data_IF_071640972846
#
_entry.id   IF_071640972846
#
_cell.length_a   1.000
_cell.length_b   1.000
_cell.length_c   1.000
_cell.angle_alpha   90.00
_cell.angle_beta   90.00
_cell.angle_gamma   90.00
#
_symmetry.space_group_name_H-M   'P 1'
#
loop_
_entity.id
_entity.type
_entity.pdbx_description
1 polymer ?
#
# COMPACT_ATOMS: atom_id res chain seq x y z
N UNK A 1 -2.69 -9.94 -23.97
CA UNK A 1 -2.56 -9.09 -23.06
C UNK A 1 -2.91 -8.07 -23.59
N UNK A 2 -4.47 -7.30 -23.76
CA UNK A 2 -4.57 -5.92 -24.74
C UNK A 2 -4.02 -5.05 -23.69
N UNK A 3 -2.79 -4.42 -23.50
CA UNK A 3 -2.12 -3.17 -23.16
C UNK A 3 -2.87 -2.32 -23.67
N UNK A 4 -3.68 -1.10 -22.99
CA UNK A 4 -4.34 -0.01 -24.15
C UNK A 4 -3.76 1.35 -23.76
N UNK A 5 -2.52 1.48 -24.54
CA UNK A 5 -1.90 2.65 -24.40
C UNK A 5 -2.52 3.98 -24.66
N UNK A 6 -2.64 5.03 -23.36
CA UNK A 6 -3.39 6.38 -23.42
C UNK A 6 -2.60 7.50 -23.61
N UNK A 7 -2.26 7.94 -24.32
CA UNK A 7 -1.98 9.58 -24.22
C UNK A 7 -1.91 10.41 -23.59
N UNK A 8 -1.55 10.53 -22.74
CA UNK A 8 -1.16 11.85 -21.53
C UNK A 8 -0.68 12.94 -21.72
N UNK A 9 -1.44 13.88 -21.48
CA UNK A 9 -0.20 15.61 -21.70
C UNK A 9 0.15 15.49 -20.08
N UNK A 10 1.10 16.33 -19.91
CA UNK A 10 1.16 16.51 -18.68
C UNK A 10 0.64 18.14 -18.08
N UNK A 11 0.05 18.15 -16.97
CA UNK A 11 -0.28 19.54 -16.74
C UNK A 11 0.19 20.40 -16.58
N UNK A 12 1.53 20.37 -16.07
CA UNK A 12 3.63 20.77 -15.68
C UNK A 12 3.86 21.70 -16.46
N UNK A 13 4.28 20.78 -17.59
CA UNK A 13 4.99 20.85 -18.94
C UNK A 13 4.36 21.08 -20.21
N UNK A 14 3.26 20.58 -20.34
CA UNK A 14 2.46 19.86 -21.63
C UNK A 14 3.23 18.87 -22.42
N UNK A 15 4.48 18.44 -21.42
CA UNK A 15 4.80 17.58 -22.64
C UNK A 15 3.99 16.00 -23.10
N UNK A 16 3.34 15.37 -23.88
CA UNK A 16 2.93 14.29 -24.27
C UNK A 16 3.19 13.16 -24.17
N UNK A 17 2.87 11.81 -23.51
CA UNK A 17 3.57 10.82 -23.23
C UNK A 17 2.50 9.84 -23.24
N UNK A 18 2.97 8.40 -23.28
CA UNK A 18 2.52 7.25 -23.22
C UNK A 18 2.36 6.50 -21.97
N UNK A 19 1.60 6.30 -21.76
CA UNK A 19 1.10 5.75 -20.76
C UNK A 19 0.32 4.55 -20.84
N UNK A 20 1.02 3.21 -20.43
CA UNK A 20 0.09 1.86 -20.40
C UNK A 20 -0.83 1.60 -18.92
N UNK A 21 -1.98 1.79 -19.80
CA UNK A 21 -3.46 1.04 -18.84
C UNK A 21 -3.44 -0.56 -18.94
N UNK A 22 -3.50 -1.04 -17.96
CA UNK A 22 -3.76 -2.36 -18.20
C UNK A 22 -5.58 -2.49 -17.57
N UNK A 23 -6.03 -2.66 -18.87
CA UNK A 23 -7.80 -2.64 -18.89
C UNK A 23 -8.08 -3.89 -17.74
N UNK A 24 -7.46 -4.64 -17.52
CA UNK A 24 -7.80 -6.14 -17.26
C UNK A 24 -8.21 -6.46 -15.53
N UNK A 25 -8.36 -4.98 -14.62
CA UNK A 25 -8.71 -4.90 -13.10
C UNK A 25 -9.94 -5.50 -13.16
N UNK A 26 -11.18 -5.37 -13.85
CA UNK A 26 -12.27 -5.94 -13.68
C UNK A 26 -12.29 -7.25 -13.81
N UNK A 27 -11.83 -8.26 -14.13
CA UNK A 27 -11.91 -9.92 -14.42
C UNK A 27 -10.60 -10.33 -13.66
N UNK A 28 -9.99 -9.81 -13.02
CA UNK A 28 -8.60 -10.51 -12.35
C UNK A 28 -9.24 -11.56 -11.21
N UNK A 29 -8.83 -12.74 -11.49
CA UNK A 29 -9.16 -13.63 -10.47
C UNK A 29 -8.22 -13.58 -9.23
N UNK A 30 -9.13 -13.28 -7.72
CA UNK A 30 -8.54 -12.93 -6.59
C UNK A 30 -8.19 -14.05 -5.86
N UNK A 31 -6.71 -14.28 -5.60
CA UNK A 31 -6.70 -15.63 -4.67
C UNK A 31 -6.09 -15.58 -3.65
N UNK A 32 -6.12 -14.42 -3.38
CA UNK A 32 -6.42 -14.18 -1.20
C UNK A 32 -5.87 -13.35 -1.28
N UNK A 33 -5.54 -12.77 -0.29
CA UNK A 33 -5.01 -11.85 0.73
C UNK A 33 -3.71 -11.49 1.35
N UNK A 34 -2.85 -10.81 0.95
CA UNK A 34 -1.66 -10.84 1.70
C UNK A 34 -1.98 -9.88 3.40
N UNK A 35 -1.06 -10.19 4.13
CA UNK A 35 -1.10 -9.78 5.89
C UNK A 35 -1.63 -8.67 5.95
N UNK A 36 -0.96 -7.97 5.09
CA UNK A 36 -1.08 -6.13 4.85
C UNK A 36 -2.31 -5.82 4.06
N UNK A 37 -3.07 -6.67 3.38
CA UNK A 37 -4.35 -6.74 2.96
C UNK A 37 -4.25 -6.40 1.60
N UNK A 38 -3.26 -6.67 1.21
CA UNK A 38 -2.90 -6.60 -0.52
C UNK A 38 -4.10 -7.49 -1.50
N UNK A 39 -4.41 -7.45 -2.12
CA UNK A 39 -4.74 -8.61 -2.97
C UNK A 39 -4.17 -8.96 -3.69
N UNK A 40 -4.40 -10.73 -3.68
CA UNK A 40 -3.17 -11.45 -4.62
C UNK A 40 -4.19 -11.65 -5.94
N UNK A 41 -4.08 -11.10 -6.81
CA UNK A 41 -5.11 -11.33 -8.47
C UNK A 41 -3.96 -11.80 -9.14
N UNK A 42 -4.40 -12.61 -10.11
CA UNK A 42 -3.31 -12.93 -11.44
C UNK A 42 -3.26 -12.06 -12.21
N UNK A 43 -2.61 -11.61 -12.54
CA UNK A 43 -2.07 -9.98 -13.89
C UNK A 43 -2.41 -8.82 -13.39
N UNK A 44 -2.54 -8.64 -12.23
CA UNK A 44 -2.92 -7.41 -11.31
C UNK A 44 -1.98 -6.32 -11.09
N UNK A 45 -1.26 -5.68 -12.62
CA UNK A 45 -0.49 -4.65 -12.52
C UNK A 45 -0.82 -3.33 -12.11
N UNK A 46 -0.53 -3.16 -10.57
CA UNK A 46 -0.71 -2.31 -10.09
C UNK A 46 -0.02 -1.07 -10.21
N UNK A 47 1.06 -0.71 -11.63
CA UNK A 47 2.10 -0.05 -11.71
C UNK A 47 1.44 0.70 -12.57
N UNK A 48 0.07 0.85 -13.35
CA UNK A 48 -0.40 1.58 -14.00
C UNK A 48 -1.28 2.67 -13.25
N UNK A 49 -1.54 2.50 -11.42
CA UNK A 49 -2.77 3.05 -11.05
C UNK A 49 -1.94 4.88 -11.08
N UNK A 50 -0.38 4.56 -11.52
CA UNK A 50 0.30 6.04 -11.51
C UNK A 50 0.80 6.61 -12.64
N UNK A 51 0.96 7.58 -12.94
CA UNK A 51 1.80 8.24 -14.25
C UNK A 51 2.77 9.51 -13.33
N UNK A 52 4.13 8.92 -14.35
CA UNK A 52 4.95 10.21 -13.93
C UNK A 52 5.34 10.78 -15.25
N UNK A 53 5.71 12.01 -15.62
CA UNK A 53 6.14 12.50 -16.51
C UNK A 53 6.98 12.27 -16.84
N UNK A 54 7.92 12.16 -18.34
CA UNK A 54 9.32 11.88 -17.83
C UNK A 54 10.03 12.81 -18.29
N UNK A 55 9.71 14.02 -18.95
CA UNK A 55 10.05 15.44 -18.91
C UNK A 55 10.33 16.06 -17.48
N UNK A 56 9.22 16.33 -16.49
CA UNK A 56 9.60 17.14 -15.48
C UNK A 56 9.34 16.07 -13.83
N UNK A 57 9.44 14.91 -13.88
CA UNK A 57 8.93 14.07 -13.06
C UNK A 57 7.76 14.44 -12.26
N UNK A 58 6.66 15.20 -12.87
CA UNK A 58 5.21 15.61 -11.61
C UNK A 58 4.47 13.98 -11.86
N UNK A 59 4.14 13.29 -10.68
CA UNK A 59 3.93 12.46 -10.74
C UNK A 59 2.38 12.38 -9.84
N UNK A 60 1.27 11.55 -10.49
CA UNK A 60 0.29 11.49 -10.36
C UNK A 60 -0.97 10.48 -10.53
N UNK A 61 -1.74 10.14 -9.87
CA UNK A 61 -2.95 8.83 -10.30
C UNK A 61 -3.06 9.44 -11.71
N UNK A 62 -2.67 8.50 -12.21
CA UNK A 62 -3.51 8.46 -14.08
C UNK A 62 -4.39 8.42 -14.27
N UNK A 63 -5.64 8.47 -13.43
CA UNK A 63 -7.29 9.43 -13.63
C UNK A 63 -7.08 10.81 -13.53
N UNK A 64 -5.97 11.39 -12.53
CA UNK A 64 -5.78 13.03 -12.25
C UNK A 64 -4.86 13.67 -12.73
N UNK A 65 -4.66 12.52 -14.14
CA UNK A 65 -3.65 13.62 -14.53
C UNK A 65 -3.81 14.46 -15.54
N UNK A 66 -4.90 15.08 -15.69
CA UNK A 66 -5.96 16.07 -16.51
C UNK A 66 -5.97 17.59 -15.46
N UNK A 67 -6.04 17.10 -14.11
CA UNK A 67 -6.37 17.88 -12.73
C UNK A 67 -5.20 18.88 -12.79
N UNK A 68 -6.06 20.11 -12.47
CA UNK A 68 -5.14 21.70 -12.32
C UNK A 68 -4.12 21.22 -11.16
N UNK A 69 -3.34 21.66 -11.69
CA UNK A 69 -2.18 21.72 -10.22
C UNK A 69 -1.85 22.98 -9.72
N UNK A 70 -2.04 23.11 -8.37
CA UNK A 70 -1.90 23.75 -7.06
C UNK A 70 -0.56 24.37 -7.48
N UNK A 71 -0.30 26.01 -7.31
CA UNK A 71 1.47 26.07 -7.07
C UNK A 71 1.80 25.78 -6.01
N UNK A 72 1.22 25.44 -5.09
CA UNK A 72 2.32 24.76 -3.82
C UNK A 72 2.96 23.16 -4.62
N UNK A 73 2.45 22.47 -5.15
CA UNK A 73 2.93 21.22 -5.73
C UNK A 73 3.27 21.53 -7.19
N UNK A 74 3.57 22.76 -7.69
CA UNK A 74 4.53 23.29 -8.69
C UNK A 74 5.49 23.58 -8.17
N UNK A 75 5.98 24.22 -7.23
CA UNK A 75 7.02 24.39 -6.34
C UNK A 75 7.91 22.96 -5.75
N UNK A 76 7.37 22.26 -5.20
CA UNK A 76 7.63 21.46 -4.87
C UNK A 76 8.15 20.10 -5.62
N UNK A 77 7.61 19.81 -7.35
CA UNK A 77 7.87 19.09 -8.20
C UNK A 77 9.52 20.39 -8.90
N UNK A 78 9.18 21.20 -9.01
CA UNK A 78 10.93 21.83 -9.14
C UNK A 78 11.79 22.02 -7.82
N UNK A 79 11.48 21.50 -7.16
CA UNK A 79 12.83 21.36 -5.92
C UNK A 79 13.46 20.41 -6.21
N UNK A 80 14.80 20.82 -5.59
CA UNK A 80 16.17 20.09 -5.69
C UNK A 80 15.63 18.10 -5.21
N UNK A 81 15.15 18.76 -3.68
CA UNK A 81 14.43 17.32 -3.14
C UNK A 81 13.50 16.48 -3.83
N UNK A 82 12.72 16.66 -4.24
CA UNK A 82 11.66 16.03 -5.01
C UNK A 82 12.45 15.35 -6.08
N UNK A 83 13.39 16.18 -6.96
CA UNK A 83 14.13 15.49 -8.24
C UNK A 83 15.41 14.32 -7.66
N UNK A 84 15.37 14.87 -6.29
CA UNK A 84 16.66 13.81 -5.68
C UNK A 84 15.36 12.11 -5.07
N UNK A 85 14.42 12.62 -5.41
CA UNK A 85 13.86 11.03 -5.12
C UNK A 85 13.64 9.56 -6.66
N UNK A 86 14.30 10.45 -7.53
CA UNK A 86 14.75 10.06 -9.10
C UNK A 86 15.66 9.69 -9.38
N UNK A 87 17.20 10.65 -8.55
CA UNK A 87 18.15 10.73 -8.40
C UNK A 87 18.74 9.88 -7.86
N UNK A 88 19.86 9.20 -7.49
CA UNK A 88 20.56 8.50 -8.67
C UNK A 88 20.10 7.25 -9.23
N UNK A 89 19.06 6.61 -9.35
CA UNK A 89 18.56 5.59 -9.64
C UNK A 89 17.87 5.40 -11.44
N UNK A 90 18.40 4.45 -12.09
CA UNK A 90 18.20 4.23 -13.35
C UNK A 90 16.92 4.57 -13.79
N UNK A 91 16.08 4.51 -14.85
CA UNK A 91 14.65 4.87 -15.07
C UNK A 91 14.21 3.95 -15.35
N UNK A 92 14.70 2.19 -15.18
CA UNK A 92 13.80 1.60 -14.61
C UNK A 92 12.98 1.11 -13.43
N UNK A 93 13.94 2.11 -12.47
CA UNK A 93 13.45 2.17 -10.80
C UNK A 93 12.23 3.15 -10.72
N UNK A 94 12.23 4.17 -11.68
CA UNK A 94 11.49 5.48 -11.62
C UNK A 94 9.60 5.08 -11.36
N UNK A 95 9.80 3.72 -11.81
CA UNK A 95 7.85 3.09 -11.91
C UNK A 95 7.93 2.94 -9.65
N UNK A 96 8.88 2.15 -9.19
CA UNK A 96 8.77 2.31 -7.88
C UNK A 96 8.34 3.24 -7.22
N UNK A 97 9.82 4.68 -7.73
CA UNK A 97 10.42 5.76 -7.15
C UNK A 97 9.25 6.67 -7.41
N UNK A 98 8.08 6.17 -8.93
CA UNK A 98 7.23 7.96 -8.16
C UNK A 98 6.30 7.54 -7.55
N UNK A 99 5.62 6.67 -6.95
CA UNK A 99 5.11 5.78 -5.62
C UNK A 99 5.74 6.82 -4.28
N UNK A 100 6.62 7.03 -4.18
CA UNK A 100 7.57 8.26 -3.30
C UNK A 100 7.05 9.30 -3.19
N UNK A 101 7.23 9.52 -4.95
CA UNK A 101 6.82 11.15 -5.46
C UNK A 101 5.40 11.46 -5.59
N UNK A 102 4.91 10.43 -5.56
CA UNK A 102 3.12 10.58 -5.36
C UNK A 102 2.56 10.89 -3.65
N UNK A 103 3.52 10.27 -2.79
CA UNK A 103 2.76 10.77 -1.27
C UNK A 103 3.48 11.91 -1.25
N UNK A 104 4.53 12.46 -1.95
CA UNK A 104 5.17 13.60 -1.62
C UNK A 104 4.21 15.04 -2.15
N UNK A 105 3.62 14.91 -3.50
CA UNK A 105 2.78 15.09 -4.43
C UNK A 105 1.26 15.66 -3.12
N UNK A 106 0.84 14.36 -2.78
CA UNK A 106 -0.54 14.21 -2.15
C UNK A 106 -0.41 14.93 -0.37
N UNK A 107 1.00 14.84 0.30
CA UNK A 107 1.12 15.29 0.84
C UNK A 107 0.76 16.92 1.24
N UNK A 108 1.46 17.77 0.26
CA UNK A 108 1.60 19.25 -0.05
C UNK A 108 0.29 19.52 -0.55
N UNK A 109 -0.95 18.70 -1.05
CA UNK A 109 -2.04 18.45 -1.44
C UNK A 109 -3.05 18.72 -0.13
N UNK A 110 -2.57 18.47 0.89
CA UNK A 110 -3.29 18.07 2.24
C UNK A 110 -3.52 17.29 2.29
N UNK A 111 -3.77 15.95 1.74
CA UNK A 111 -4.07 14.46 2.54
C UNK A 111 -3.51 14.20 3.61
N UNK A 112 -5.15 13.99 4.40
CA UNK A 112 -4.65 13.28 5.46
C UNK A 112 -3.53 12.43 5.88
N UNK A 113 -3.61 12.09 7.16
CA UNK A 113 -2.02 11.16 7.78
C UNK A 113 -2.51 10.00 7.18
N UNK A 114 -4.06 9.79 7.10
CA UNK A 114 -4.37 8.08 7.19
C UNK A 114 -4.27 7.66 5.66
N UNK A 115 -4.56 8.76 5.13
CA UNK A 115 -4.59 8.26 3.48
C UNK A 115 -3.57 8.44 2.78
N UNK A 116 -2.52 9.09 3.24
CA UNK A 116 -1.32 9.22 3.13
C UNK A 116 -0.55 7.73 3.67
N UNK A 117 -0.37 7.20 4.92
CA UNK A 117 -0.15 5.92 5.05
C UNK A 117 -0.54 5.01 4.37
N UNK A 118 -2.11 4.55 3.93
CA UNK A 118 -2.81 4.15 3.32
C UNK A 118 -2.08 4.18 1.75
N UNK A 119 -1.65 5.19 1.31
CA UNK A 119 -0.97 5.75 -0.48
C UNK A 119 0.39 4.65 -0.14
N UNK A 120 1.31 5.25 0.65
CA UNK A 120 2.52 4.15 0.79
C UNK A 120 2.81 2.82 0.72
N UNK A 121 1.82 2.62 1.70
CA UNK A 121 1.69 0.89 1.83
C UNK A 121 1.17 0.71 0.33
N UNK A 122 0.50 1.00 -0.56
CA UNK A 122 -0.15 0.55 -1.78
C UNK A 122 1.44 0.34 -2.86
N UNK A 123 2.41 1.67 -2.41
CA UNK A 123 3.39 2.36 -2.98
C UNK A 123 4.43 0.75 -2.77
N UNK A 124 4.49 0.42 -1.72
CA UNK A 124 5.26 -0.70 -1.26
C UNK A 124 5.57 -1.93 -1.79
N UNK A 125 3.47 -2.18 -1.80
CA UNK A 125 3.19 -3.27 -2.54
C UNK A 125 3.89 -3.70 -4.15
N UNK A 126 3.69 -2.28 -4.89
CA UNK A 126 3.95 -2.23 -6.35
C UNK A 126 5.94 -2.42 -6.51
N UNK A 127 6.29 -1.90 -5.37
CA UNK A 127 7.93 -1.28 -5.36
C UNK A 127 8.31 -3.04 -5.34
N UNK A 128 7.64 -3.79 -4.31
CA UNK A 128 8.25 -5.04 -3.95
C UNK A 128 7.69 -6.12 -4.78
N UNK A 129 6.89 -6.07 -5.85
CA UNK A 129 6.39 -6.70 -7.29
C UNK A 129 7.79 -6.82 -8.27
N UNK A 130 8.18 -5.27 -7.92
CA UNK A 130 9.33 -4.87 -9.32
C UNK A 130 10.63 -5.24 -8.84
N UNK A 131 10.21 -6.10 -7.36
CA UNK A 131 11.76 -5.88 -6.92
C UNK A 131 12.92 -5.04 -5.92
N UNK A 132 12.30 -3.89 -5.72
CA UNK A 132 12.61 -2.81 -5.52
C UNK A 132 13.03 -3.03 -3.99
N UNK A 133 13.27 -3.40 -3.21
CA UNK A 133 13.51 -3.62 -1.86
C UNK A 133 13.76 -2.35 -0.98
N UNK A 134 14.69 -1.37 -1.75
CA UNK A 134 14.82 -0.25 -0.79
C UNK A 134 13.42 0.42 -0.95
N UNK A 135 13.27 0.89 -2.18
CA UNK A 135 11.80 1.94 -2.17
C UNK A 135 10.70 1.06 -1.45
N UNK A 136 10.58 -0.42 -1.32
CA UNK A 136 9.57 -0.68 -0.61
C UNK A 136 9.75 -0.38 0.72
N UNK A 137 11.51 -0.47 1.35
CA UNK A 137 11.45 -0.24 3.08
C UNK A 137 11.54 1.37 3.21
N UNK A 138 11.85 2.52 2.20
CA UNK A 138 11.33 3.53 2.48
C UNK A 138 9.77 3.88 2.39
N UNK A 139 8.53 3.38 1.51
CA UNK A 139 7.66 3.45 1.58
C UNK A 139 6.81 2.76 2.81
N UNK A 140 7.18 1.65 3.37
CA UNK A 140 6.96 1.46 4.61
C UNK A 140 7.15 2.18 5.87
N UNK A 141 8.08 2.73 6.01
CA UNK A 141 8.93 3.73 6.78
C UNK A 141 7.90 4.83 6.49
N UNK A 142 7.54 5.44 5.65
CA UNK A 142 6.24 6.47 5.06
C UNK A 142 4.87 6.08 5.66
N UNK A 143 4.70 5.16 5.68
CA UNK A 143 3.36 4.70 6.03
C UNK A 143 3.52 4.58 7.43
N UNK A 144 4.69 3.76 8.32
CA UNK A 144 4.80 3.42 9.39
C UNK A 144 4.56 5.36 9.95
N UNK A 145 5.44 6.33 9.82
CA UNK A 145 4.92 7.74 10.33
C UNK A 145 3.25 7.97 10.13
N UNK A 146 3.07 8.09 8.80
CA UNK A 146 1.25 8.54 8.61
C UNK A 146 0.26 8.09 9.34
N UNK A 147 0.48 6.57 9.83
CA UNK A 147 -0.40 5.90 10.72
C UNK A 147 -0.19 5.84 12.06
N UNK A 148 1.22 6.28 12.62
CA UNK A 148 1.26 6.84 13.90
C UNK A 148 0.86 8.24 14.25
N UNK A 149 0.75 8.80 13.16
CA UNK A 149 0.09 10.75 13.11
C UNK A 149 -1.13 10.24 12.87
N UNK A 150 -1.53 9.58 12.40
CA UNK A 150 -3.16 9.28 11.86
C UNK A 150 -3.81 8.62 13.05
N UNK A 151 -3.10 7.61 14.24
CA UNK A 151 -3.48 7.64 15.39
C UNK A 151 -3.30 8.73 16.56
N UNK A 152 -2.38 9.17 16.65
CA UNK A 152 -2.18 10.76 17.55
C UNK A 152 -2.97 11.67 17.32
N UNK A 153 -3.59 11.79 16.16
CA UNK A 153 -4.38 12.91 15.62
C UNK A 153 -6.20 12.52 15.51
N UNK A 154 -6.73 10.71 16.21
CA UNK A 154 -7.43 10.57 15.73
C UNK A 154 -8.13 10.45 14.87
N UNK A 155 -7.33 10.68 13.51
CA UNK A 155 -7.68 10.05 11.75
C UNK A 155 -7.93 8.71 11.58
N UNK A 156 -8.73 7.62 12.12
CA UNK A 156 -8.61 7.00 12.07
C UNK A 156 -10.13 6.50 11.56
N UNK A 157 -10.81 7.07 11.04
CA UNK A 157 -11.82 6.60 10.18
C UNK A 157 -13.33 5.73 10.81
N UNK A 158 -12.72 5.79 12.65
CA UNK A 158 -13.43 4.81 13.25
C UNK A 158 -13.52 3.73 13.31
N UNK A 159 -11.95 3.48 12.49
CA UNK A 159 -11.55 1.86 13.00
C UNK A 159 -9.72 1.94 13.11
N UNK A 160 -9.62 2.32 14.76
CA UNK A 160 -8.13 2.40 15.24
C UNK A 160 -7.84 0.98 14.79
N UNK A 161 -8.73 -0.09 15.37
CA UNK A 161 -7.65 -1.53 15.10
C UNK A 161 -7.31 -1.63 13.89
N UNK A 162 -7.75 -1.69 12.26
CA UNK A 162 -7.09 -1.18 11.28
C UNK A 162 -5.23 -0.88 11.02
N UNK A 163 -5.43 0.52 11.48
CA UNK A 163 -4.25 1.32 11.82
C UNK A 163 -3.30 0.57 12.89
N UNK A 164 -3.70 -0.30 13.82
CA UNK A 164 -3.00 -0.75 14.85
C UNK A 164 -2.17 -2.40 14.10
N UNK A 165 -3.24 -2.88 13.25
CA UNK A 165 -2.80 -4.17 12.65
C UNK A 165 -1.91 -3.95 11.67
N UNK A 166 -2.20 -3.25 10.93
CA UNK A 166 -1.04 -2.45 9.75
C UNK A 166 0.27 -2.44 10.12
N UNK A 167 0.12 -1.57 11.11
CA UNK A 167 1.65 -1.20 11.82
C UNK A 167 2.31 -2.13 12.16
N UNK A 168 1.65 -3.01 12.87
CA UNK A 168 1.89 -4.29 13.52
C UNK A 168 3.00 -5.26 12.38
N UNK A 169 1.74 -5.07 11.60
CA UNK A 169 2.49 -6.01 9.87
C UNK A 169 3.18 -4.72 9.26
N UNK A 170 4.04 -3.71 9.02
CA UNK A 170 4.50 -2.97 8.19
C UNK A 170 5.93 -2.44 9.24
N UNK A 171 5.51 -2.87 10.76
CA UNK A 171 7.02 -3.26 11.66
C UNK A 171 7.57 -4.48 11.40
N UNK A 172 6.62 -5.62 11.48
CA UNK A 172 7.18 -7.10 11.09
C UNK A 172 8.21 -6.84 9.68
N UNK A 173 7.68 -6.41 8.61
CA UNK A 173 7.91 -6.58 7.25
C UNK A 173 9.34 -5.64 7.41
N UNK A 174 9.06 -4.18 8.07
CA UNK A 174 10.96 -3.70 8.43
C UNK A 174 11.88 -4.51 9.05
N UNK A 175 11.14 -5.74 10.14
CA UNK A 175 12.51 -5.94 10.93
C UNK A 175 12.04 -5.78 11.97
N UNK A 176 11.09 -4.90 12.34
CA UNK A 176 11.23 -3.82 13.97
C UNK A 176 10.26 -4.61 15.07
N UNK A 177 10.59 -6.00 14.34
CA UNK A 177 10.03 -6.77 15.63
C UNK A 177 8.96 -6.88 17.18
N UNK A 178 10.19 -5.69 17.98
CA UNK A 178 9.73 -5.41 19.01
C UNK A 178 8.92 -4.82 18.87
N UNK A 179 8.78 -3.55 18.07
CA UNK A 179 7.75 -2.56 18.21
C UNK A 179 6.38 -2.81 17.54
N UNK A 180 6.54 -3.84 16.61
CA UNK A 180 5.21 -4.46 16.41
C UNK A 180 4.77 -5.40 17.57
N UNK A 181 5.51 -6.40 18.10
CA UNK A 181 4.78 -6.67 19.00
C UNK A 181 3.88 -5.59 19.91
N UNK A 182 4.85 -4.57 20.26
CA UNK A 182 4.38 -3.87 21.23
C UNK A 182 3.01 -2.97 20.55
N UNK A 183 2.91 -2.96 19.58
CA UNK A 183 1.61 -2.15 18.54
C UNK A 183 0.53 -3.32 18.85
N UNK A 184 0.86 -4.45 18.63
CA UNK A 184 -0.33 -5.49 18.73
C UNK A 184 -0.72 -5.47 19.68
N UNK A 185 -0.07 -5.34 20.72
CA UNK A 185 -0.83 -5.41 22.63
C UNK A 185 -2.24 -4.81 22.45
N UNK A 186 -2.22 -3.33 21.56
CA UNK A 186 -3.33 -2.52 21.54
C UNK A 186 -4.12 -2.81 20.46
N UNK A 187 -3.75 -3.85 20.15
CA UNK A 187 -5.46 -4.61 19.73
C UNK A 187 -6.07 -5.08 20.79
N UNK A 188 -5.92 -5.41 21.56
CA UNK A 188 -6.54 -6.24 22.76
C UNK A 188 -7.18 -7.74 21.88
N UNK A 189 -8.52 -7.66 22.72
CA UNK A 189 -9.63 -8.57 22.15
C UNK A 189 -10.65 -8.67 20.97
N UNK A 190 -10.02 -7.51 20.19
CA UNK A 190 -10.83 -6.60 18.85
C UNK A 190 -11.01 -8.12 18.10
N UNK A 191 -12.32 -8.41 18.33
CA UNK A 191 -12.89 -9.88 17.31
C UNK A 191 -12.34 -9.73 15.90
N UNK A 192 -12.46 -8.27 15.25
CA UNK A 192 -12.19 -8.46 13.56
C UNK A 192 -10.71 -8.40 13.60
N UNK A 193 -9.89 -8.59 14.02
CA UNK A 193 -9.07 -8.49 13.71
C UNK A 193 -8.01 -9.80 14.72
N UNK A 194 -8.43 -10.69 15.81
CA UNK A 194 -7.98 -11.66 16.38
C UNK A 194 -7.10 -12.54 15.56
N UNK A 195 -7.92 -13.26 15.08
CA UNK A 195 -6.73 -14.17 14.15
C UNK A 195 -6.12 -13.88 13.35
N UNK A 196 -5.97 -12.50 12.25
CA UNK A 196 -4.87 -12.04 11.71
C UNK A 196 -3.81 -11.28 12.65
N UNK A 197 -3.78 -11.24 13.82
CA UNK A 197 -3.16 -10.45 14.76
C UNK A 197 -2.34 -12.08 15.29
N UNK A 198 -2.86 -12.88 15.60
CA UNK A 198 -2.07 -13.90 16.38
C UNK A 198 -0.91 -14.63 15.21
N UNK A 199 -1.45 -14.43 13.92
CA UNK A 199 -0.42 -14.80 13.34
C UNK A 199 0.56 -14.44 13.02
N UNK A 200 0.62 -12.74 13.10
CA UNK A 200 1.45 -11.98 12.99
C UNK A 200 2.00 -11.72 14.21
N UNK A 201 1.38 -11.98 15.44
CA UNK A 201 2.76 -12.47 17.07
C UNK A 201 3.09 -13.61 16.45
N UNK A 202 2.82 -14.40 16.18
CA UNK A 202 3.85 -16.06 15.62
C UNK A 202 5.13 -15.38 15.19
N UNK A 203 4.72 -14.77 13.73
CA UNK A 203 5.75 -14.37 12.74
C UNK A 203 6.78 -13.24 13.95
N UNK A 204 6.35 -12.35 14.61
CA UNK A 204 7.24 -11.49 14.85
C UNK A 204 7.91 -12.53 15.91
N UNK A 205 7.09 -13.66 16.37
CA UNK A 205 8.26 -14.43 17.65
C UNK A 205 9.21 -15.22 16.89
N UNK A 206 8.93 -15.59 15.55
CA UNK A 206 10.11 -16.30 15.14
C UNK A 206 10.76 -14.79 14.39
N UNK A 207 11.14 -13.63 13.98
CA UNK A 207 11.23 -12.54 13.79
C UNK A 207 11.31 -13.05 12.02
N UNK A 208 10.35 -13.73 11.75
CA UNK A 208 10.31 -13.30 9.93
C UNK A 208 9.54 -12.89 8.83
N UNK A 209 10.32 -12.04 8.59
CA UNK A 209 9.81 -10.25 7.76
C UNK A 209 9.36 -10.37 6.50
N UNK A 210 9.69 -12.01 5.90
CA UNK A 210 9.00 -12.49 4.57
C UNK A 210 7.62 -12.00 4.37
N UNK A 211 7.11 -11.39 3.51
CA UNK A 211 5.59 -11.21 2.72
C UNK A 211 4.71 -12.66 2.95
N UNK A 212 3.93 -12.66 3.47
CA UNK A 212 2.88 -13.98 3.99
C UNK A 212 1.84 -13.67 3.12
N UNK A 213 1.39 -14.75 2.43
CA UNK A 213 0.22 -14.83 1.40
C UNK A 213 -1.05 -15.40 1.96
N UNK A 214 -2.50 -15.42 2.20
CA UNK A 214 -3.34 -15.64 2.42
C UNK A 214 -3.40 -17.18 1.81
N UNK A 215 -3.16 -17.27 0.41
CA UNK A 215 -3.07 -18.61 -0.24
C UNK A 215 -2.81 -20.12 0.28
N UNK A 216 -2.00 -19.62 1.50
CA UNK A 216 -1.61 -21.06 2.66
C UNK A 216 -2.61 -20.79 3.08
N UNK A 217 -3.64 -22.11 2.88
CA UNK A 217 -4.82 -22.47 3.62
C UNK A 217 -4.24 -22.55 5.51
N UNK A 218 -4.43 -22.75 6.12
CA UNK A 218 -4.35 -22.88 7.46
C UNK A 218 -3.23 -24.08 7.65
N UNK A 219 -3.91 -25.65 6.60
CA UNK A 219 -3.26 -26.39 6.87
C UNK A 219 -1.86 -26.15 6.19
N UNK A 220 -1.54 -25.23 5.45
CA UNK A 220 -0.46 -25.14 4.65
C UNK A 220 0.83 -24.46 5.92
N UNK A 221 0.23 -23.86 6.75
CA UNK A 221 0.69 -22.75 7.60
C UNK A 221 1.24 -23.71 8.88
N UNK A 222 0.17 -24.39 9.23
CA UNK A 222 0.39 -25.75 10.02
C UNK A 222 1.88 -26.77 9.36
N UNK A 223 1.77 -27.17 8.34
CA UNK A 223 2.81 -27.53 7.52
C UNK A 223 4.55 -27.10 7.36
N UNK A 224 4.55 -26.04 7.39
CA UNK A 224 5.28 -25.06 7.66
C UNK A 224 6.34 -24.15 9.44
N UNK A 225 5.24 -24.18 10.15
CA UNK A 225 5.81 -24.09 11.41
C UNK A 225 4.82 -25.04 11.99
N UNK A 226 5.31 -25.65 13.35
CA UNK A 226 4.51 -26.68 14.41
C UNK A 226 4.21 -26.02 15.56
N UNK A 227 4.09 -24.62 15.33
CA UNK A 227 3.72 -23.46 16.08
C UNK A 227 2.05 -23.06 15.99
N UNK A 228 2.16 -23.25 14.63
CA UNK A 228 0.36 -22.81 13.97
C UNK A 228 -0.81 -24.32 14.13
N UNK A 229 -0.15 -25.11 14.53
CA UNK A 229 -0.60 -26.07 14.99
C UNK A 229 -1.90 -26.00 16.04
N UNK A 230 -3.10 -26.31 15.38
CA UNK A 230 -4.44 -25.94 16.41
C UNK A 230 -4.99 -24.48 16.99
N UNK A 231 -4.12 -23.32 16.19
CA UNK A 231 -3.99 -22.27 16.56
C UNK A 231 -5.23 -22.07 16.11
N UNK A 232 -5.45 -22.34 15.09
CA UNK A 232 -6.70 -22.39 13.54
C UNK A 232 -7.74 -23.31 13.87
N UNK A 233 -9.37 -22.43 14.14
CA UNK A 233 -10.51 -23.33 14.00
C UNK A 233 -10.57 -24.28 12.50
N UNK A 234 -10.71 -25.61 12.29
CA UNK A 234 -11.25 -26.12 11.29
C UNK A 234 -12.01 -25.09 10.03
N UNK A 235 -11.13 -25.11 9.11
CA UNK A 235 -11.96 -23.97 8.13
C UNK A 235 -13.55 -24.20 7.91
N UNK A 236 -13.76 -25.39 8.16
CA UNK A 236 -15.61 -25.54 7.91
C UNK A 236 -16.49 -24.91 9.23
N UNK A 237 -15.97 -24.41 10.42
CA UNK A 237 -16.48 -23.39 11.16
C UNK A 237 -16.48 -22.02 11.42
N UNK A 238 -15.85 -21.66 10.65
CA UNK A 238 -15.77 -20.33 9.55
C UNK A 238 -16.63 -19.89 9.23
N UNK A 239 -17.94 -19.08 9.18
CA UNK A 239 -19.06 -19.04 8.13
C UNK A 239 -18.50 -18.51 7.41
N UNK A 240 -18.50 -17.61 5.26
CA UNK A 240 -17.81 -17.16 4.88
C UNK A 240 -18.46 -15.69 5.27
N UNK A 241 -18.07 -15.05 6.26
CA UNK A 241 -17.98 -13.42 6.82
C UNK A 241 -17.45 -13.00 5.58
N UNK A 242 -18.49 -12.21 5.21
CA UNK A 242 -17.89 -11.62 4.20
C UNK A 242 -16.91 -10.58 4.84
N UNK A 243 -15.88 -10.88 4.64
CA UNK A 243 -14.62 -9.62 4.61
C UNK A 243 -15.13 -8.66 3.51
N UNK A 244 -15.95 -8.03 3.13
CA UNK A 244 -16.00 -7.42 1.81
C UNK A 244 -14.84 -5.84 2.26
N UNK A 245 -13.92 -6.07 2.06
CA UNK A 245 -12.73 -4.84 1.63
C UNK A 245 -13.52 -4.20 0.49
N UNK A 246 -14.04 -3.74 0.39
CA UNK A 246 -14.06 -3.26 -1.71
C UNK A 246 -12.91 -2.06 -1.33
N UNK A 247 -12.22 -2.27 -2.32
CA UNK A 247 -11.16 -1.34 -2.55
C UNK A 247 -11.97 -0.22 -2.65
N UNK A 248 -12.94 -0.06 -3.67
CA UNK A 248 -13.83 1.00 -4.07
C UNK A 248 -14.05 1.58 -3.00
N UNK A 249 -14.63 1.43 -1.71
CA UNK A 249 -14.93 1.84 -0.73
C UNK A 249 -13.72 3.27 0.01
N UNK A 250 -12.56 2.65 -0.60
CA UNK A 250 -11.58 3.65 -0.15
C UNK A 250 -11.25 4.85 -1.22
N UNK A 251 -11.95 4.79 -2.51
CA UNK A 251 -11.40 5.09 -2.93
C UNK A 251 -12.81 6.37 -3.14
N UNK A 252 -14.22 5.96 -3.28
CA UNK A 252 -15.67 6.91 -3.52
C UNK A 252 -16.17 7.63 -2.09
N UNK A 253 -14.75 7.84 -1.19
CA UNK A 253 -15.72 8.39 0.20
C UNK A 253 -14.20 10.07 0.10
N UNK A 254 -13.18 10.00 -1.07
CA UNK A 254 -12.34 11.20 -1.41
C UNK A 254 -13.29 12.23 -1.86
N UNK A 255 -14.50 11.88 -2.79
CA UNK A 255 -14.97 12.55 -3.68
C UNK A 255 -16.39 13.86 -3.14
N UNK A 256 -16.98 13.40 -2.13
CA UNK A 256 -17.83 15.13 -1.29
C UNK A 256 -17.23 16.27 -1.31
N UNK A 257 -16.94 17.38 -2.31
CA UNK A 257 -16.67 18.38 -1.45
C UNK A 257 -17.91 18.70 -0.77
N UNK A 258 -17.23 19.73 0.20
CA UNK A 258 -18.16 20.13 0.94
C UNK A 258 -18.79 21.54 0.17
#
# INVERSE_FOLDING_TARGET
MNSTSKVLACPLCSHHFHHCRNSEHQSAVVFGHGLDFRLVARDCNRSSDIATCPTCLFTARAQDFHARVPGNVKDLVRSSDYKAIFSPYPEVEHLARGWVALVSVLEVRGLNPRDLGLMSLRGSWVARELGNLETERELLEMADNYFDDALRSGLTKNDPGLIIYLLGEINRRRGEFLRGREILTFLGNNPRYRYPALLLTVLIEEEDSTPYWSQHSPDRMEQHSPRFKGLFPPLRSIPPGKIEFSPDELAEQSEKPD
#
